data_IF_833558084951
#
_entry.id   IF_833558084951
#
_cell.length_a   1.000
_cell.length_b   1.000
_cell.length_c   1.000
_cell.angle_alpha   90.00
_cell.angle_beta   90.00
_cell.angle_gamma   90.00
#
_symmetry.space_group_name_H-M   'P 1'
#
loop_
_entity.id
_entity.type
_entity.pdbx_description
1 polymer ?
#
# COMPACT_ATOMS: atom_id res chain seq x y z
N UNK A 1 5.38 6.82 6.57
CA UNK A 1 5.84 5.96 5.46
C UNK A 1 7.03 5.00 6.75
N UNK A 2 7.80 5.59 7.20
CA UNK A 2 8.72 4.91 8.02
C UNK A 2 8.19 3.99 9.18
N UNK A 3 7.18 4.15 9.64
CA UNK A 3 6.25 3.76 10.86
C UNK A 3 5.40 2.38 10.13
N UNK A 4 4.89 2.16 8.81
CA UNK A 4 4.60 1.68 8.21
C UNK A 4 5.65 0.17 7.72
N UNK A 5 6.73 0.82 7.13
CA UNK A 5 8.20 0.04 7.14
C UNK A 5 8.71 -0.80 8.49
N UNK A 6 8.69 -0.08 9.53
CA UNK A 6 8.85 -0.01 11.23
C UNK A 6 7.80 -1.32 11.72
N UNK A 7 6.92 -1.28 11.39
CA UNK A 7 5.77 -2.12 11.59
C UNK A 7 5.37 -3.33 11.15
N UNK A 8 6.02 -3.27 9.64
CA UNK A 8 6.11 -4.85 8.62
C UNK A 8 7.88 -5.18 8.42
N UNK A 9 8.01 -4.80 9.50
CA UNK A 9 9.83 -5.29 9.46
C UNK A 9 10.56 -5.17 7.78
N UNK A 10 10.04 -3.87 7.49
CA UNK A 10 10.50 -3.92 5.79
C UNK A 10 11.63 -3.20 5.71
N UNK A 11 12.21 -3.27 4.49
CA UNK A 11 13.59 -2.24 4.32
C UNK A 11 13.57 -1.04 4.03
N UNK A 12 14.56 0.05 4.50
CA UNK A 12 14.46 1.05 3.89
C UNK A 12 15.40 1.35 2.68
N UNK A 13 13.97 1.56 1.25
CA UNK A 13 15.07 2.07 0.19
C UNK A 13 15.48 3.58 0.42
N UNK A 14 16.81 3.31 -0.40
CA UNK A 14 17.07 4.61 -0.11
C UNK A 14 16.90 4.80 -1.48
N UNK A 15 16.06 5.92 -1.74
CA UNK A 15 15.80 6.62 -2.91
C UNK A 15 17.05 7.94 -2.81
N UNK A 16 18.15 8.19 -3.62
CA UNK A 16 18.68 9.67 -3.80
C UNK A 16 17.48 11.11 -3.28
N UNK A 17 18.35 11.86 -3.06
CA UNK A 17 17.25 13.30 -2.01
C UNK A 17 16.77 13.71 -3.37
N UNK A 18 17.68 13.56 -4.83
CA UNK A 18 17.45 14.51 -6.16
C UNK A 18 16.17 13.43 -6.69
N UNK A 19 15.84 12.27 -6.52
CA UNK A 19 15.20 11.14 -7.16
C UNK A 19 13.66 11.79 -6.37
N UNK A 20 13.64 11.98 -5.09
CA UNK A 20 12.20 12.49 -4.37
C UNK A 20 11.69 13.48 -4.30
N UNK A 21 11.92 14.69 -5.53
CA UNK A 21 11.19 15.23 -6.17
C UNK A 21 10.46 15.04 -7.56
N UNK A 22 11.13 14.61 -8.34
CA UNK A 22 11.25 14.58 -9.74
C UNK A 22 10.31 13.04 -10.29
N UNK A 23 10.77 11.85 -9.20
CA UNK A 23 9.97 10.95 -9.95
C UNK A 23 9.35 10.04 -8.87
N UNK A 24 7.93 10.20 -8.77
CA UNK A 24 7.32 9.47 -7.54
C UNK A 24 8.08 8.04 -7.73
N UNK A 25 8.66 7.43 -6.34
CA UNK A 25 8.60 6.33 -6.50
C UNK A 25 7.34 5.71 -6.37
N UNK A 26 7.04 4.56 -6.72
CA UNK A 26 5.78 3.70 -6.85
C UNK A 26 5.76 2.85 -6.30
N UNK A 27 4.62 2.46 -5.75
CA UNK A 27 4.47 1.10 -4.60
C UNK A 27 5.03 -0.10 -4.85
N UNK A 28 6.16 -0.90 -4.36
CA UNK A 28 6.97 -1.99 -4.52
C UNK A 28 6.61 -2.95 -3.41
N UNK A 29 7.34 -3.80 -3.37
CA UNK A 29 7.26 -5.33 -2.47
C UNK A 29 8.04 -4.36 -1.12
N UNK A 30 8.83 -3.77 -1.52
CA UNK A 30 9.71 -2.95 0.04
C UNK A 30 8.62 -1.69 0.41
N UNK A 31 7.99 -1.19 -0.52
CA UNK A 31 7.11 -0.11 0.36
C UNK A 31 5.47 -0.42 -0.35
N UNK A 32 4.87 -0.52 0.49
CA UNK A 32 3.29 -0.50 0.50
C UNK A 32 2.33 0.67 0.91
N UNK A 33 3.07 2.03 1.16
CA UNK A 33 2.66 3.17 0.92
C UNK A 33 3.18 4.40 0.76
N UNK A 34 2.94 5.22 -0.06
CA UNK A 34 3.47 6.16 -0.36
C UNK A 34 2.57 7.25 -0.38
N UNK A 35 3.16 8.58 -0.69
CA UNK A 35 2.35 10.15 -0.64
C UNK A 35 3.29 10.55 -2.08
N UNK A 36 1.98 10.85 -2.39
CA UNK A 36 2.46 11.61 -4.16
C UNK A 36 1.56 12.68 -3.81
N UNK A 37 2.52 13.23 -4.16
CA UNK A 37 2.44 15.23 -4.17
C UNK A 37 2.28 15.72 -5.95
N UNK A 38 0.88 16.29 -6.22
CA UNK A 38 0.09 16.41 -7.29
C UNK A 38 0.31 18.24 -7.35
N UNK A 39 0.94 18.78 -8.13
CA UNK A 39 1.09 19.85 -8.78
C UNK A 39 0.26 20.38 -10.00
N UNK A 40 -0.82 21.56 -9.49
CA UNK A 40 -1.58 22.02 -11.01
C UNK A 40 -0.99 23.37 -10.94
N UNK A 41 -0.96 24.03 -11.84
CA UNK A 41 -0.19 25.25 -11.75
C UNK A 41 1.36 25.87 -11.33
N UNK A 42 1.60 27.20 -11.03
CA UNK A 42 2.39 27.81 -10.66
C UNK A 42 2.60 28.26 -9.08
N UNK A 43 1.26 28.30 -8.80
CA UNK A 43 1.55 28.70 -7.15
C UNK A 43 1.97 28.13 -6.72
N UNK A 44 2.41 28.55 -5.77
CA UNK A 44 2.82 27.94 -4.01
C UNK A 44 2.28 27.54 -3.00
N UNK A 45 0.44 28.06 -3.09
CA UNK A 45 -0.60 27.83 -2.32
C UNK A 45 -1.10 26.90 -2.23
N UNK A 46 -1.45 26.40 -1.46
CA UNK A 46 -2.32 24.86 -1.18
C UNK A 46 -3.93 25.60 -1.32
N UNK A 47 -4.34 26.81 -0.92
CA UNK A 47 -5.53 27.18 -0.97
C UNK A 47 -5.85 27.93 -1.86
N UNK A 48 -5.54 27.83 -3.33
CA UNK A 48 -5.99 28.32 -4.25
C UNK A 48 -6.47 27.28 -4.97
N UNK A 49 -7.86 27.57 -6.14
CA UNK A 49 -8.09 26.51 -6.53
C UNK A 49 -7.81 26.29 -7.91
N UNK A 50 -7.02 27.56 -8.96
CA UNK A 50 -6.56 27.47 -10.02
C UNK A 50 -5.01 26.64 -9.68
N UNK A 51 -4.46 27.25 -8.60
CA UNK A 51 -3.31 26.73 -8.69
C UNK A 51 -2.54 26.16 -7.15
N UNK A 52 -3.19 24.61 -7.16
CA UNK A 52 -2.95 24.45 -6.02
C UNK A 52 -1.51 22.57 -5.95
N UNK A 53 -1.80 22.44 -4.58
CA UNK A 53 -0.83 21.25 -4.76
C UNK A 53 -1.68 20.10 -4.00
N UNK A 54 -1.54 19.05 -3.87
CA UNK A 54 -2.58 18.14 -3.73
C UNK A 54 -1.69 16.60 -2.89
N UNK A 55 -1.70 16.42 -1.77
CA UNK A 55 -1.21 15.03 -1.12
C UNK A 55 -1.79 13.99 -1.28
N UNK A 56 -1.62 12.93 -2.00
CA UNK A 56 -2.51 12.15 -2.10
C UNK A 56 -2.17 11.03 -1.47
N UNK A 57 -2.27 10.00 -0.51
CA UNK A 57 -1.66 8.78 0.33
C UNK A 57 -2.09 7.89 -1.10
N UNK A 58 -1.10 7.00 -1.08
CA UNK A 58 -1.34 5.81 -2.30
C UNK A 58 -1.20 4.11 -1.49
N UNK A 59 -2.35 3.45 -1.04
CA UNK A 59 -2.05 2.18 -0.09
C UNK A 59 -3.19 1.72 -1.34
N UNK A 60 -3.05 0.48 -0.45
CA UNK A 60 -4.62 -0.65 -0.06
C UNK A 60 -5.87 -0.14 -0.03
N UNK A 61 -7.04 -0.09 -1.06
CA UNK A 61 -8.19 0.81 -0.06
C UNK A 61 -9.14 -0.38 0.67
N UNK A 62 -8.75 -1.44 0.83
CA UNK A 62 -9.26 -2.90 1.13
C UNK A 62 -10.61 -2.64 0.72
N UNK A 63 -10.91 -2.87 -0.30
CA UNK A 63 -12.25 -2.60 -1.02
C UNK A 63 -13.53 -3.30 -0.90
N UNK A 64 -14.57 -2.71 -0.68
CA UNK A 64 -16.01 -3.39 -0.13
C UNK A 64 -15.82 -4.48 -1.42
N UNK A 65 -16.04 -4.26 -2.57
CA UNK A 65 -15.85 -5.57 -3.54
C UNK A 65 -14.46 -6.15 -4.20
N UNK A 66 -13.76 -6.53 -3.12
CA UNK A 66 -12.09 -6.67 -3.85
C UNK A 66 -11.75 -8.05 -5.07
N UNK A 67 -11.76 -7.36 -6.31
CA UNK A 67 -11.70 -8.07 -7.59
C UNK A 67 -10.54 -8.87 -7.45
N UNK A 68 -9.26 -8.47 -6.63
CA UNK A 68 -8.04 -8.86 -6.11
C UNK A 68 -8.35 -10.65 -5.07
N UNK A 69 -9.46 -10.50 -4.30
CA UNK A 69 -10.05 -11.84 -4.45
C UNK A 69 -10.54 -12.36 -4.67
N UNK A 70 -11.36 -12.02 -5.21
CA UNK A 70 -12.52 -12.84 -6.21
C UNK A 70 -11.15 -13.41 -7.13
N UNK A 71 -10.15 -12.96 -7.69
CA UNK A 71 -9.40 -13.48 -8.86
C UNK A 71 -8.33 -14.69 -8.22
N UNK A 72 -8.37 -14.63 -7.08
CA UNK A 72 -7.49 -15.84 -6.10
C UNK A 72 -7.33 -17.45 -6.25
N UNK A 73 -7.63 -18.13 -7.31
CA UNK A 73 -7.57 -19.13 -7.24
C UNK A 73 -7.75 -19.86 -6.30
N UNK A 74 -6.14 -19.48 -5.08
CA UNK A 74 -5.81 -20.31 -3.80
C UNK A 74 -6.73 -19.83 -2.83
N UNK A 75 -7.17 -18.89 -2.88
CA UNK A 75 -8.23 -18.10 -1.23
C UNK A 75 -6.90 -17.60 -0.75
N UNK A 76 -5.44 -17.28 -0.78
CA UNK A 76 -4.87 -16.46 -0.39
C UNK A 76 -4.84 -14.91 0.15
N UNK A 77 -6.22 -14.64 -0.85
CA UNK A 77 -6.45 -13.09 -0.39
C UNK A 77 -7.92 -13.55 -0.05
N UNK A 78 -8.79 -13.03 1.56
CA UNK A 78 -9.92 -13.25 1.91
C UNK A 78 -10.46 -11.50 2.25
N UNK A 79 -11.15 -11.30 2.21
CA UNK A 79 -12.21 -10.40 2.90
C UNK A 79 -12.95 -10.46 4.31
N UNK A 80 -11.90 -9.88 4.94
CA UNK A 80 -12.73 -9.70 6.74
C UNK A 80 -14.29 -9.13 6.68
N UNK A 81 -14.75 -9.82 6.99
CA UNK A 81 -16.47 -9.31 6.98
C UNK A 81 -16.25 -8.28 8.07
N UNK A 82 -15.59 -8.70 9.10
CA UNK A 82 -16.19 -7.54 10.88
C UNK A 82 -15.12 -6.65 10.42
N UNK A 83 -14.15 -6.53 10.11
CA UNK A 83 -12.90 -4.97 10.01
C UNK A 83 -13.54 -4.80 8.51
N UNK A 84 -13.59 -5.31 7.80
CA UNK A 84 -13.30 -4.93 6.50
C UNK A 84 -12.38 -4.86 5.55
N UNK A 85 -11.36 -5.45 6.37
CA UNK A 85 -9.94 -5.42 5.65
C UNK A 85 -9.63 -6.75 4.98
N UNK A 86 -8.95 -6.43 3.87
CA UNK A 86 -8.46 -7.65 2.72
C UNK A 86 -7.57 -8.48 3.62
N UNK A 87 -7.77 -9.36 4.00
CA UNK A 87 -6.34 -10.38 4.58
C UNK A 87 -5.30 -10.98 3.47
N UNK A 88 -4.35 -11.67 3.35
CA UNK A 88 -3.67 -12.07 3.03
C UNK A 88 -2.83 -12.81 4.05
N UNK A 89 -2.50 -14.35 3.36
CA UNK A 89 -2.00 -15.71 3.83
C UNK A 89 -0.61 -16.11 2.63
N UNK A 90 0.34 -15.80 3.10
CA UNK A 90 1.52 -16.27 2.52
C UNK A 90 1.85 -17.59 2.24
N UNK A 91 1.36 -18.18 3.24
CA UNK A 91 1.01 -19.93 2.97
C UNK A 91 0.43 -20.20 1.93
N UNK A 92 -0.76 -19.53 1.71
CA UNK A 92 -1.32 -20.37 0.33
C UNK A 92 -1.10 -19.58 -0.49
N UNK A 93 -0.42 -18.42 -0.94
CA UNK A 93 -0.30 -17.70 -2.15
C UNK A 93 0.86 -18.97 -2.91
N UNK A 94 0.36 -19.38 -4.02
CA UNK A 94 1.31 -19.72 -5.32
C UNK A 94 2.14 -18.92 -6.22
N UNK A 95 2.21 -17.69 -5.97
CA UNK A 95 2.69 -16.34 -6.83
C UNK A 95 2.30 -16.37 -8.20
N UNK A 96 0.46 -16.61 -8.58
CA UNK A 96 0.21 -16.34 -10.12
C UNK A 96 0.03 -15.16 -10.48
N UNK A 97 -0.18 -14.21 -9.43
CA UNK A 97 -0.01 -12.80 -10.03
C UNK A 97 -1.51 -12.37 -10.23
N UNK A 98 -2.45 -12.93 -10.21
CA UNK A 98 -3.75 -12.69 -11.32
C UNK A 98 -4.55 -11.67 -9.75
N UNK A 99 -4.28 -11.21 -8.59
CA UNK A 99 -4.26 -10.59 -8.13
C UNK A 99 -3.69 -9.28 -8.56
N UNK A 100 -2.88 -9.29 -8.72
CA UNK A 100 -1.79 -8.24 -9.62
C UNK A 100 -3.10 -7.00 -10.98
N UNK A 101 -2.95 -8.58 -11.97
CA UNK A 101 -3.83 -8.17 -13.23
C UNK A 101 -5.56 -7.31 -12.91
N UNK A 102 -5.99 -8.27 -11.53
CA UNK A 102 -7.15 -7.77 -11.41
C UNK A 102 -7.67 -6.36 -10.58
N UNK A 103 -6.38 -5.94 -9.81
CA UNK A 103 -6.65 -5.00 -8.60
C UNK A 103 -6.47 -3.78 -9.91
N UNK A 104 -7.42 -2.84 -10.15
CA UNK A 104 -7.11 -1.54 -10.88
C UNK A 104 -6.66 -0.21 -10.48
N UNK A 105 -6.13 -0.75 -9.00
CA UNK A 105 -5.07 0.75 -8.34
C UNK A 105 -3.79 -0.22 -8.60
N UNK A 106 -3.28 -1.38 -9.13
CA UNK A 106 -2.37 -2.20 -9.24
C UNK A 106 -1.27 -1.64 -7.81
N UNK A 107 -2.01 -2.53 -6.67
CA UNK A 107 -1.58 -2.47 -5.42
C UNK A 107 -0.79 -3.66 -4.94
N UNK A 108 -1.07 -5.11 -5.53
CA UNK A 108 -0.71 -5.90 -4.72
C UNK A 108 0.89 -6.05 -5.52
N UNK A 109 2.05 -6.08 -5.10
CA UNK A 109 3.23 -5.95 -5.60
C UNK A 109 4.01 -7.77 -5.90
N UNK A 110 4.65 -8.02 -6.55
CA UNK A 110 5.59 -9.42 -6.94
C UNK A 110 6.76 -8.70 -5.90
N UNK A 111 7.29 -10.33 -4.97
CA UNK A 111 8.60 -10.17 -4.78
C UNK A 111 9.30 -10.36 -5.92
N UNK A 112 9.87 -10.11 -6.96
CA UNK A 112 11.00 -10.54 -8.09
C UNK A 112 12.70 -10.53 -7.59
N UNK A 113 12.49 -10.23 -6.19
CA UNK A 113 14.09 -10.55 -6.03
C UNK A 113 14.32 -12.50 -5.22
N UNK A 114 13.17 -12.72 -4.94
CA UNK A 114 13.35 -14.29 -4.38
C UNK A 114 12.84 -15.25 -5.38
N UNK A 115 13.27 -16.61 -5.32
CA UNK A 115 13.36 -17.82 -5.72
C UNK A 115 11.88 -18.45 -5.83
N UNK A 116 10.86 -18.41 -4.45
CA UNK A 116 9.62 -18.30 -4.82
C UNK A 116 9.08 -17.35 -3.92
N UNK A 117 9.13 -16.03 -5.18
CA UNK A 117 8.20 -15.33 -4.99
C UNK A 117 6.90 -14.94 -4.74
N UNK A 118 6.33 -14.59 -3.73
CA UNK A 118 4.94 -13.68 -3.78
C UNK A 118 4.45 -12.89 -3.99
N UNK A 119 3.25 -12.37 -3.89
CA UNK A 119 2.75 -10.96 -3.46
C UNK A 119 2.84 -10.72 -1.99
N UNK A 120 3.09 -9.22 -2.20
CA UNK A 120 2.97 -8.44 -0.73
C UNK A 120 1.65 -7.10 -1.04
N UNK A 121 1.06 -7.04 -0.03
CA UNK A 121 0.15 -5.77 -0.11
C UNK A 121 0.05 -5.49 1.36
N UNK A 122 -0.64 -4.14 1.26
CA UNK A 122 -0.95 -3.57 2.83
C UNK A 122 -2.36 -4.36 3.11
N UNK A 123 -1.46 -4.72 4.34
CA UNK A 123 -2.97 -5.43 5.58
C UNK A 123 -3.43 -4.39 6.04
N UNK A 124 -3.45 -2.81 6.55
CA UNK A 124 -3.70 -2.01 7.70
C UNK A 124 -2.84 -2.46 8.88
N UNK A 125 -1.97 -3.41 9.12
CA UNK A 125 -1.30 -3.72 10.20
C UNK A 125 -2.32 -4.64 10.86
N UNK A 126 -2.91 -5.08 10.60
CA UNK A 126 -3.86 -6.40 10.98
C UNK A 126 -3.73 -6.76 12.32
N UNK A 127 -1.88 -7.25 12.47
CA UNK A 127 -1.87 -8.00 13.20
C UNK A 127 -1.80 -7.43 14.63
N UNK A 128 -1.21 -5.94 14.53
CA UNK A 128 -1.72 -4.86 15.42
C UNK A 128 -3.05 -4.38 16.07
N UNK A 129 -4.38 -4.68 14.78
CA UNK A 129 -5.07 -4.33 15.56
C UNK A 129 -6.20 -5.69 16.26
N UNK A 130 -6.12 -6.80 15.88
CA UNK A 130 -5.73 -7.93 16.29
C UNK A 130 -5.38 -8.25 18.06
N UNK A 131 -4.48 -7.70 18.26
CA UNK A 131 -3.65 -7.17 19.45
C UNK A 131 -4.50 -5.95 20.76
N UNK A 132 -5.17 -5.59 19.90
CA UNK A 132 -6.14 -4.36 20.72
C UNK A 132 -5.32 -3.07 20.00
N UNK A 133 -4.73 -2.81 19.31
CA UNK A 133 -3.63 -1.92 18.61
C UNK A 133 -4.10 -1.05 17.82
N UNK A 134 -3.31 0.05 17.18
CA UNK A 134 -4.18 0.94 16.18
C UNK A 134 -3.30 0.74 15.03
N UNK A 135 -3.85 0.77 14.50
CA UNK A 135 -2.89 0.39 12.80
C UNK A 135 -2.39 2.01 12.44
N UNK A 136 -0.90 1.46 12.13
CA UNK A 136 -0.08 2.72 12.27
C UNK A 136 -0.22 3.71 11.22
N UNK A 137 -1.46 3.06 9.75
CA UNK A 137 -1.99 4.50 8.83
C UNK A 137 -2.82 4.90 9.11
N UNK A 138 -3.55 4.95 9.96
CA UNK A 138 -4.64 5.46 11.20
C UNK A 138 -4.20 5.76 12.14
N UNK A 139 -3.14 6.10 12.04
CA UNK A 139 -2.38 6.72 13.58
C UNK A 139 -2.79 8.14 13.06
N UNK A 140 -3.94 9.41 13.03
CA UNK A 140 -3.86 10.67 13.16
C UNK A 140 -2.72 10.78 14.43
N UNK A 141 -1.95 11.78 13.62
CA UNK A 141 -0.67 11.84 14.60
C UNK A 141 -1.19 12.63 15.44
N UNK A 142 -0.86 11.78 16.57
CA UNK A 142 -0.92 12.68 18.33
C UNK A 142 0.13 13.31 18.56
N UNK A 143 0.09 14.68 18.16
CA UNK A 143 1.05 15.91 18.54
C UNK A 143 1.16 15.78 19.96
#
# INVERSE_FOLDING_TARGET
MAACKQANDMPVESSSPEQFQDDPVDLSSKTLNIIKKYENGTAARKDEVENGYAFIKRQCLHCVDPACVTACPVTALDKDKLTGIVTYDPGRCIGCRYCMIACPYNIPKFEWDKAYSKIIKCQLCKHLIDEGGISYSDRKSVV
#
